data_IF_855744740087
#
_entry.id   IF_855744740087
#
_cell.length_a   1.000
_cell.length_b   1.000
_cell.length_c   1.000
_cell.angle_alpha   90.00
_cell.angle_beta   90.00
_cell.angle_gamma   90.00
#
_symmetry.space_group_name_H-M   'P 1'
#
loop_
_entity.id
_entity.type
_entity.pdbx_description
1 polymer ?
#
# COMPACT_ATOMS: atom_id res chain seq x y z
N UNK A 1 -27.23 -2.45 -4.44
CA UNK A 1 -27.25 -0.97 -5.70
C UNK A 1 -28.57 -1.33 -6.06
N UNK A 2 -30.00 -0.27 -6.53
CA UNK A 2 -30.77 -0.79 -7.20
C UNK A 2 -30.31 0.89 -8.74
N UNK A 3 -30.12 -0.08 -9.76
CA UNK A 3 -29.52 0.52 -11.07
C UNK A 3 -31.05 0.69 -12.63
N UNK A 4 -31.53 1.77 -12.82
CA UNK A 4 -32.74 2.06 -13.94
C UNK A 4 -31.97 2.16 -15.52
N UNK A 5 -31.68 1.22 -16.15
CA UNK A 5 -30.71 1.08 -17.44
C UNK A 5 -31.94 1.28 -18.24
N UNK A 6 -31.80 2.30 -19.16
CA UNK A 6 -32.19 2.72 -20.79
C UNK A 6 -33.17 3.87 -20.61
N UNK A 7 -33.43 4.16 -22.29
CA UNK A 7 -33.81 5.46 -22.55
C UNK A 7 -35.75 5.29 -21.99
N UNK A 8 -35.84 4.10 -21.63
CA UNK A 8 -37.47 4.20 -21.42
C UNK A 8 -37.99 3.38 -19.98
N UNK A 9 -36.78 3.37 -18.93
CA UNK A 9 -36.79 3.27 -17.99
C UNK A 9 -37.40 1.28 -17.31
N UNK A 10 -37.17 0.65 -18.19
CA UNK A 10 -38.08 -0.79 -17.74
C UNK A 10 -37.19 -2.17 -17.03
N UNK A 11 -36.20 -1.94 -17.04
CA UNK A 11 -35.16 -2.61 -16.28
C UNK A 11 -34.88 -2.44 -14.92
N UNK A 12 -34.92 -3.24 -13.93
CA UNK A 12 -34.23 -3.01 -12.50
C UNK A 12 -33.24 -3.61 -12.23
N UNK A 13 -32.29 -3.28 -11.69
CA UNK A 13 -31.40 -4.56 -11.60
C UNK A 13 -31.09 -4.81 -10.00
N UNK A 14 -31.18 -5.36 -9.55
CA UNK A 14 -30.45 -5.63 -7.99
C UNK A 14 -29.52 -6.18 -7.57
N UNK A 15 -28.66 -5.37 -7.40
CA UNK A 15 -26.82 -5.66 -6.51
C UNK A 15 -27.12 -5.64 -4.81
N UNK A 16 -26.27 -6.76 -4.57
CA UNK A 16 -26.10 -7.65 -3.46
C UNK A 16 -24.58 -7.56 -2.99
N UNK A 17 -24.19 -6.51 -2.44
CA UNK A 17 -22.46 -6.75 -1.70
C UNK A 17 -21.90 -6.98 -0.58
N UNK A 18 -22.43 -8.16 0.26
CA UNK A 18 -21.81 -7.97 1.59
C UNK A 18 -20.25 -7.16 1.87
N UNK A 19 -20.22 -6.67 2.93
CA UNK A 19 -19.19 -5.72 3.51
C UNK A 19 -18.11 -6.65 3.27
N UNK A 20 -17.55 -7.81 3.28
CA UNK A 20 -17.20 -8.56 3.78
C UNK A 20 -16.22 -8.91 2.21
N UNK A 21 -17.22 -8.22 0.90
CA UNK A 21 -16.53 -8.67 -0.05
C UNK A 21 -15.90 -7.39 -0.61
N UNK A 22 -15.84 -6.38 -0.23
CA UNK A 22 -15.32 -5.35 -0.49
C UNK A 22 -14.01 -4.78 0.16
N UNK A 23 -13.10 -4.84 -0.96
CA UNK A 23 -11.54 -5.09 -0.64
C UNK A 23 -11.19 -3.68 -0.51
N UNK A 24 -11.59 -2.66 -1.19
CA UNK A 24 -10.92 -1.60 -1.38
C UNK A 24 -12.10 -0.48 -1.15
N UNK A 25 -12.24 0.72 -1.24
CA UNK A 25 -13.30 1.61 -1.60
C UNK A 25 -12.46 2.95 -1.50
N UNK A 26 -13.09 3.69 -3.00
CA UNK A 26 -12.48 5.36 -3.03
C UNK A 26 -13.82 6.24 -2.60
N UNK A 27 -13.88 7.49 -2.58
CA UNK A 27 -14.96 8.18 -2.47
C UNK A 27 -14.43 9.73 -2.90
N UNK A 28 -15.25 10.11 -4.29
CA UNK A 28 -14.31 11.57 -4.63
C UNK A 28 -15.49 12.45 -4.67
N UNK A 29 -15.00 13.37 -4.36
CA UNK A 29 -15.55 15.19 -4.02
C UNK A 29 -15.94 15.11 -5.59
N UNK A 30 -17.25 15.94 -5.15
CA UNK A 30 -17.85 17.05 -6.28
C UNK A 30 -16.73 17.88 -6.98
N UNK A 31 -16.63 18.53 -8.12
CA UNK A 31 -16.02 19.60 -8.81
C UNK A 31 -16.83 20.63 -8.96
N UNK A 32 -15.78 21.78 -8.59
CA UNK A 32 -16.26 22.92 -8.79
C UNK A 32 -16.97 23.60 -9.53
N UNK A 33 -17.24 23.42 -10.78
CA UNK A 33 -17.48 24.18 -11.76
C UNK A 33 -18.55 23.54 -12.77
N UNK A 34 -18.83 21.95 -13.23
CA UNK A 34 -19.56 21.74 -14.49
C UNK A 34 -20.15 20.34 -13.77
N UNK A 35 -19.30 19.59 -12.75
CA UNK A 35 -19.74 18.00 -12.39
C UNK A 35 -19.82 18.14 -10.58
N UNK A 36 -21.07 17.88 -10.67
CA UNK A 36 -21.76 18.10 -9.32
C UNK A 36 -21.92 16.81 -8.80
N UNK A 37 -21.32 15.72 -9.66
CA UNK A 37 -21.51 14.41 -8.76
C UNK A 37 -20.72 14.05 -7.75
N UNK A 38 -20.47 13.11 -6.53
CA UNK A 38 -19.68 12.58 -5.96
C UNK A 38 -19.44 10.90 -6.59
N UNK A 39 -18.21 10.75 -6.44
CA UNK A 39 -18.63 9.26 -7.38
C UNK A 39 -18.51 8.43 -6.18
N UNK A 40 -18.78 6.99 -5.63
CA UNK A 40 -18.14 6.19 -4.61
C UNK A 40 -17.75 5.02 -5.55
N UNK A 41 -16.47 4.59 -5.39
CA UNK A 41 -16.31 3.26 -6.36
C UNK A 41 -16.13 1.97 -5.21
N UNK A 42 -16.67 1.20 -5.06
CA UNK A 42 -16.18 -0.37 -4.48
C UNK A 42 -15.49 -1.36 -5.25
N UNK A 43 -15.11 -1.49 -4.81
CA UNK A 43 -13.36 -2.38 -5.25
C UNK A 43 -13.55 -4.05 -4.51
N UNK A 44 -13.71 -4.58 -5.73
CA UNK A 44 -13.80 -6.24 -5.47
C UNK A 44 -13.22 -7.31 -6.02
N UNK A 45 -12.67 -8.51 -4.94
CA UNK A 45 -12.18 -9.18 -6.12
C UNK A 45 -12.83 -10.02 -7.08
N UNK A 46 -14.19 -10.01 -7.26
CA UNK A 46 -15.32 -10.18 -7.81
C UNK A 46 -14.67 -10.21 -9.64
N UNK A 47 -14.52 -11.36 -10.15
CA UNK A 47 -14.21 -10.97 -11.78
C UNK A 47 -15.04 -10.64 -12.85
N UNK A 48 -14.94 -10.28 -14.09
CA UNK A 48 -15.28 -9.46 -15.01
C UNK A 48 -15.93 -7.70 -14.63
N UNK A 49 -16.77 -7.22 -14.79
CA UNK A 49 -17.19 -5.91 -14.48
C UNK A 49 -17.43 -5.48 -13.00
N UNK A 50 -17.83 -6.15 -11.96
CA UNK A 50 -17.61 -6.29 -10.78
C UNK A 50 -16.59 -5.60 -9.72
N UNK A 51 -15.25 -6.36 -10.53
CA UNK A 51 -14.39 -6.06 -9.95
C UNK A 51 -14.36 -4.16 -8.99
N UNK A 52 -15.30 -3.86 -9.92
CA UNK A 52 -15.00 -2.12 -9.70
C UNK A 52 -16.80 -1.39 -10.02
N UNK A 53 -17.31 -1.14 -9.02
CA UNK A 53 -18.59 -0.76 -8.86
C UNK A 53 -19.12 0.69 -8.68
N UNK A 54 -19.09 2.00 -9.71
CA UNK A 54 -19.00 2.87 -9.50
C UNK A 54 -20.89 3.34 -9.28
N UNK A 55 -21.03 4.08 -8.19
CA UNK A 55 -22.04 4.69 -8.07
C UNK A 55 -22.01 6.35 -7.86
N UNK A 56 -22.73 7.47 -8.75
CA UNK A 56 -22.27 8.48 -9.06
C UNK A 56 -23.71 9.11 -8.11
N UNK A 57 -23.52 10.01 -7.55
CA UNK A 57 -24.86 10.73 -6.31
C UNK A 57 -24.29 12.45 -6.53
N UNK A 58 -25.78 12.96 -6.67
CA UNK A 58 -25.80 14.22 -7.28
C UNK A 58 -25.29 15.02 -5.67
N UNK A 59 -24.35 15.75 -6.35
CA UNK A 59 -24.10 16.61 -5.04
C UNK A 59 -25.30 17.44 -3.66
N UNK A 60 -24.89 17.33 -2.85
CA UNK A 60 -25.97 18.23 -1.63
C UNK A 60 -27.20 17.16 -1.11
N UNK A 61 -27.23 15.88 -2.29
CA UNK A 61 -28.45 14.58 -2.08
C UNK A 61 -28.01 13.58 -1.13
N UNK A 62 -26.84 13.55 -1.68
CA UNK A 62 -26.17 12.30 -0.44
C UNK A 62 -24.78 13.23 0.16
N UNK A 63 -24.83 12.81 1.69
CA UNK A 63 -23.53 12.75 2.80
C UNK A 63 -22.92 11.75 2.45
N UNK A 64 -21.77 12.98 1.63
CA UNK A 64 -20.61 11.63 1.27
C UNK A 64 -19.81 11.28 2.72
N UNK A 65 -19.50 12.32 3.68
CA UNK A 65 -19.00 11.90 4.61
C UNK A 65 -19.37 10.79 5.63
N UNK A 66 -21.05 10.53 5.74
CA UNK A 66 -21.56 9.91 6.62
C UNK A 66 -21.71 8.39 5.53
N UNK A 67 -21.65 8.35 4.62
CA UNK A 67 -21.56 7.44 3.68
C UNK A 67 -19.86 6.61 3.52
N UNK A 68 -18.81 7.29 3.83
CA UNK A 68 -17.47 7.07 4.38
C UNK A 68 -17.31 6.68 5.77
N UNK A 69 -17.96 7.20 6.21
CA UNK A 69 -17.86 6.98 7.72
C UNK A 69 -18.94 5.39 8.24
N UNK A 70 -19.81 5.05 7.39
CA UNK A 70 -20.41 4.05 7.31
C UNK A 70 -19.81 2.79 6.78
N UNK A 71 -18.91 3.16 5.55
CA UNK A 71 -17.63 2.49 4.99
C UNK A 71 -17.23 1.89 5.97
N UNK A 72 -16.31 2.53 6.72
CA UNK A 72 -15.45 2.53 7.54
C UNK A 72 -15.47 1.87 8.10
N UNK A 73 -16.91 1.98 9.29
CA UNK A 73 -17.54 0.79 9.70
C UNK A 73 -17.25 -0.30 9.52
N UNK A 74 -17.97 -0.70 8.32
CA UNK A 74 -18.26 -1.82 7.94
C UNK A 74 -17.48 -3.13 6.90
N UNK A 75 -15.99 -2.23 6.33
CA UNK A 75 -15.20 -2.47 5.81
C UNK A 75 -13.97 -2.87 6.29
N UNK A 76 -13.94 -1.68 7.33
CA UNK A 76 -12.16 -1.55 8.77
C UNK A 76 -12.63 -2.23 9.54
N UNK A 77 -11.81 -3.13 9.80
CA UNK A 77 -12.25 -3.70 11.12
C UNK A 77 -11.97 -3.38 12.49
N UNK A 78 -11.73 -3.92 13.73
CA UNK A 78 -11.97 -2.79 15.21
C UNK A 78 -10.60 -2.47 14.93
N UNK A 79 -10.84 -0.74 15.88
CA UNK A 79 -9.91 -0.26 15.77
C UNK A 79 -8.02 -0.83 16.40
N UNK A 80 -7.17 -0.51 16.11
CA UNK A 80 -5.72 -1.01 16.57
C UNK A 80 -4.92 -0.10 16.89
N UNK A 81 -4.06 -0.15 17.68
CA UNK A 81 -3.44 0.65 18.23
C UNK A 81 -1.96 0.61 17.27
N UNK A 82 -1.03 1.57 17.49
CA UNK A 82 -0.12 2.12 16.87
C UNK A 82 0.88 1.07 17.23
N UNK A 83 2.05 1.12 16.21
CA UNK A 83 3.18 -0.37 16.37
C UNK A 83 3.79 0.32 17.21
N UNK A 84 4.20 -0.76 18.30
CA UNK A 84 5.33 -0.50 19.06
C UNK A 84 6.47 0.31 18.20
N UNK A 85 7.04 1.53 18.76
CA UNK A 85 8.65 2.09 17.86
C UNK A 85 8.51 2.47 16.87
N UNK A 86 7.09 2.37 16.09
CA UNK A 86 6.07 3.31 15.01
C UNK A 86 6.00 4.75 15.57
N UNK A 87 7.02 5.74 16.15
CA UNK A 87 6.33 7.03 16.74
C UNK A 87 6.19 7.71 15.38
N UNK A 88 5.28 8.24 16.03
CA UNK A 88 3.95 9.56 14.58
C UNK A 88 5.30 10.34 13.90
N UNK A 89 5.87 9.87 12.59
CA UNK A 89 6.70 10.72 12.32
C UNK A 89 6.18 12.07 12.30
N UNK A 90 7.03 13.10 13.06
CA UNK A 90 6.47 14.41 13.05
C UNK A 90 7.86 14.99 12.04
N UNK A 91 7.87 15.10 10.84
CA UNK A 91 8.78 16.01 9.92
C UNK A 91 8.00 17.11 9.58
N UNK A 92 8.42 18.39 10.08
CA UNK A 92 8.31 19.68 10.13
C UNK A 92 7.17 19.91 10.24
N UNK A 93 6.66 21.20 11.14
CA UNK A 93 5.56 21.64 10.97
C UNK A 93 5.33 22.53 9.85
N UNK A 94 4.06 21.99 8.95
CA UNK A 94 3.38 22.45 8.42
C UNK A 94 2.43 23.24 8.74
N UNK A 95 2.56 24.43 9.26
CA UNK A 95 2.09 25.61 10.21
C UNK A 95 1.57 26.21 9.05
N UNK A 96 0.36 26.15 8.93
CA UNK A 96 -1.06 26.88 7.79
C UNK A 96 -1.31 26.38 6.69
N UNK A 97 -2.54 26.05 6.89
CA UNK A 97 -3.83 25.93 5.58
C UNK A 97 -4.23 24.44 5.77
N UNK A 98 -4.21 23.68 6.30
CA UNK A 98 -5.19 22.40 6.23
C UNK A 98 -4.69 21.54 5.35
N UNK A 99 -5.33 20.16 4.98
CA UNK A 99 -4.89 19.43 3.88
C UNK A 99 -5.22 20.17 2.30
N UNK A 100 -6.24 20.89 3.14
CA UNK A 100 -6.20 22.06 1.10
C UNK A 100 -5.17 22.77 0.88
N UNK A 101 -4.42 23.23 2.21
CA UNK A 101 -3.07 24.20 1.61
C UNK A 101 -1.75 23.10 1.84
N UNK A 102 -2.05 21.50 2.36
CA UNK A 102 -1.17 21.03 1.64
C UNK A 102 -0.99 20.27 -0.05
N UNK A 103 -2.05 20.23 -0.08
CA UNK A 103 -2.34 19.98 -1.18
C UNK A 103 -2.55 21.15 -2.58
N UNK A 104 -3.00 22.29 -1.82
CA UNK A 104 -2.96 23.01 -2.99
C UNK A 104 -1.15 24.16 -3.24
N UNK A 105 -0.45 24.06 -1.81
CA UNK A 105 0.31 24.79 -1.84
C UNK A 105 1.75 24.44 -2.72
N UNK A 106 2.29 25.86 -2.82
CA UNK A 106 3.61 25.82 -4.45
C UNK A 106 5.00 24.88 -3.61
N UNK A 107 4.66 23.73 -3.18
CA UNK A 107 6.14 22.96 -2.55
C UNK A 107 5.91 22.15 -2.99
N UNK A 108 6.64 21.79 -4.36
CA UNK A 108 7.10 20.23 -4.87
C UNK A 108 7.86 19.27 -4.15
N UNK A 109 8.00 19.49 -3.20
CA UNK A 109 9.52 18.65 -2.54
C UNK A 109 8.64 17.59 -1.48
N UNK A 110 8.19 16.22 -2.49
CA UNK A 110 7.96 14.85 -2.29
C UNK A 110 8.58 14.49 -1.19
N UNK A 111 8.11 14.83 0.21
CA UNK A 111 8.49 14.86 1.74
C UNK A 111 7.65 13.76 2.58
N UNK A 112 7.84 13.41 3.76
CA UNK A 112 6.93 13.49 4.58
C UNK A 112 6.60 14.36 5.54
N UNK A 113 5.00 14.28 5.60
CA UNK A 113 3.74 15.38 6.04
C UNK A 113 4.05 14.49 7.64
N UNK A 114 3.98 15.51 8.54
CA UNK A 114 3.44 15.82 10.10
C UNK A 114 2.22 15.13 10.12
N UNK A 115 2.65 13.52 10.25
CA UNK A 115 1.26 12.94 10.79
C UNK A 115 0.60 12.96 11.57
N UNK A 116 1.40 13.73 12.84
CA UNK A 116 -0.04 14.30 14.22
C UNK A 116 -0.89 15.08 13.31
N UNK A 117 -0.09 16.23 12.87
CA UNK A 117 -0.86 17.20 11.91
C UNK A 117 -2.30 16.61 11.03
N UNK A 118 -1.81 15.39 10.12
CA UNK A 118 -2.48 14.66 8.97
C UNK A 118 -3.26 13.95 10.10
N UNK A 119 -3.30 13.51 11.26
CA UNK A 119 -4.48 12.70 12.45
C UNK A 119 -5.27 13.77 12.66
N UNK A 120 -4.64 14.61 12.75
CA UNK A 120 -5.51 15.92 13.62
C UNK A 120 -6.78 16.58 12.69
N UNK A 121 -6.26 16.71 11.39
CA UNK A 121 -7.19 17.58 10.14
C UNK A 121 -8.28 16.00 9.95
N UNK A 122 -7.69 15.42 9.77
CA UNK A 122 -8.33 13.94 9.29
C UNK A 122 -9.75 13.45 10.07
N UNK A 123 -9.39 13.76 10.99
CA UNK A 123 -10.31 13.64 12.43
C UNK A 123 -11.79 14.96 12.13
N UNK A 124 -11.29 15.56 11.53
CA UNK A 124 -11.83 17.19 12.14
C UNK A 124 -12.60 17.14 10.87
N UNK A 125 -11.66 17.54 9.24
CA UNK A 125 -12.37 18.46 8.19
C UNK A 125 -11.54 17.84 7.53
N UNK A 126 -11.51 16.64 6.37
CA UNK A 126 -12.51 15.28 6.19
C UNK A 126 -12.32 14.95 7.31
N UNK A 127 -13.45 14.17 7.91
CA UNK A 127 -13.59 13.41 9.05
C UNK A 127 -13.52 11.86 8.45
N UNK A 128 -12.54 11.53 8.05
CA UNK A 128 -12.33 9.96 7.12
C UNK A 128 -11.83 9.00 8.17
N UNK A 129 -11.41 9.31 9.44
CA UNK A 129 -10.57 8.17 9.95
C UNK A 129 -11.64 7.58 11.19
N UNK A 130 -11.50 6.74 11.65
CA UNK A 130 -12.58 6.61 12.81
C UNK A 130 -11.72 6.31 13.96
N UNK A 131 -12.55 6.61 14.98
CA UNK A 131 -12.77 7.04 16.17
C UNK A 131 -11.26 7.25 16.95
N UNK A 132 -10.58 6.17 17.23
CA UNK A 132 -8.87 6.03 17.39
C UNK A 132 -8.13 5.60 16.04
N UNK A 133 -8.67 5.30 15.09
CA UNK A 133 -8.10 5.08 13.92
C UNK A 133 -6.49 6.35 14.04
N UNK A 134 -5.27 5.77 14.05
CA UNK A 134 -4.19 6.86 14.02
C UNK A 134 -3.60 6.74 12.88
N UNK A 135 -3.07 8.49 12.33
CA UNK A 135 -1.84 8.43 11.19
C UNK A 135 -0.75 8.17 11.99
N UNK A 136 -0.10 7.12 11.28
CA UNK A 136 1.81 6.51 11.84
C UNK A 136 2.46 6.69 10.97
N UNK A 137 2.11 7.06 9.46
CA UNK A 137 3.13 7.53 8.56
C UNK A 137 2.66 8.77 7.48
N UNK A 138 2.98 9.43 6.56
CA UNK A 138 2.19 10.32 6.12
C UNK A 138 3.21 11.16 4.69
N UNK A 139 3.22 10.86 3.63
CA UNK A 139 3.97 10.83 2.75
C UNK A 139 3.55 12.10 1.53
N UNK A 140 3.89 12.94 1.23
CA UNK A 140 3.37 13.97 0.30
C UNK A 140 3.76 13.74 -1.29
N UNK A 141 3.41 13.02 -2.50
CA UNK A 141 3.76 12.93 -3.77
C UNK A 141 3.10 13.91 -4.07
N UNK A 142 3.85 13.93 -5.65
CA UNK A 142 3.68 15.59 -6.44
C UNK A 142 2.34 15.75 -6.59
N UNK A 143 1.45 15.14 -6.45
CA UNK A 143 -0.34 15.51 -6.67
C UNK A 143 -1.00 14.44 -5.19
N UNK A 144 -0.33 13.79 -4.46
CA UNK A 144 -1.18 12.81 -4.10
C UNK A 144 -0.49 12.66 -2.83
N UNK A 145 -1.23 12.39 -1.69
CA UNK A 145 -1.15 12.32 -0.42
C UNK A 145 -0.96 10.74 0.19
N UNK A 146 -0.12 9.74 0.36
CA UNK A 146 -0.43 8.81 0.77
C UNK A 146 -0.11 8.90 2.36
N UNK A 147 -1.20 7.99 3.17
CA UNK A 147 -1.12 8.04 4.46
C UNK A 147 -1.32 6.16 4.68
N UNK A 148 -0.43 6.25 6.15
CA UNK A 148 -0.20 4.72 6.72
C UNK A 148 -0.85 5.27 8.01
N UNK A 149 -1.75 4.03 8.14
CA UNK A 149 -2.69 4.14 9.17
C UNK A 149 -2.42 3.32 9.85
N UNK A 150 -3.45 3.08 11.20
CA UNK A 150 -3.20 1.66 12.40
C UNK A 150 -4.39 0.69 11.11
N UNK A 151 -4.98 1.33 10.51
CA UNK A 151 -6.20 0.13 9.44
C UNK A 151 -6.27 -0.29 8.49
N UNK A 152 -5.44 1.22 7.61
CA UNK A 152 -5.37 1.07 6.00
C UNK A 152 -4.40 1.40 5.58
N UNK A 153 -4.00 1.44 4.35
CA UNK A 153 -3.41 2.79 3.20
C UNK A 153 -4.84 3.42 2.86
N UNK A 154 -4.35 4.72 2.89
CA UNK A 154 -5.30 5.59 2.23
C UNK A 154 -4.60 6.72 1.36
N UNK A 155 -4.82 6.46 0.08
CA UNK A 155 -4.42 8.39 -0.70
C UNK A 155 -5.15 8.84 -0.95
N UNK A 156 -4.79 10.16 -1.19
CA UNK A 156 -5.43 11.47 -1.51
C UNK A 156 -5.17 11.85 -2.50
N UNK A 157 -5.53 11.63 -3.64
CA UNK A 157 -5.29 12.19 -4.77
C UNK A 157 -6.34 13.48 -5.64
N UNK A 158 -5.43 14.25 -6.07
CA UNK A 158 -6.24 15.70 -7.15
C UNK A 158 -7.10 14.81 -7.99
N UNK A 159 -8.23 14.58 -8.92
CA UNK A 159 -8.21 14.25 -9.87
C UNK A 159 -8.83 15.78 -10.94
N UNK A 160 -8.78 15.43 -12.04
CA UNK A 160 -9.25 16.08 -13.17
C UNK A 160 -7.89 17.01 -13.35
N UNK A 161 -8.25 17.87 -15.27
CA UNK A 161 -7.41 18.94 -15.52
C UNK A 161 -7.24 19.72 -14.30
N UNK A 162 -7.94 20.37 -13.44
CA UNK A 162 -7.85 21.66 -12.49
C UNK A 162 -7.69 21.25 -11.11
N UNK A 163 -7.54 20.18 -10.85
CA UNK A 163 -7.29 19.51 -9.35
C UNK A 163 -8.27 19.62 -8.41
N UNK A 164 -9.86 20.22 -8.83
CA UNK A 164 -11.14 19.94 -8.02
C UNK A 164 -11.88 19.18 -7.61
N UNK A 165 -11.43 17.91 -7.91
CA UNK A 165 -12.04 16.83 -7.47
C UNK A 165 -10.81 16.10 -6.34
N UNK A 166 -11.31 15.64 -5.53
CA UNK A 166 -10.20 14.70 -4.88
C UNK A 166 -11.17 13.73 -4.29
N UNK A 167 -9.97 12.71 -5.05
CA UNK A 167 -10.39 11.11 -4.21
C UNK A 167 -9.63 10.57 -3.20
N UNK A 168 -10.37 9.99 -2.30
CA UNK A 168 -9.90 9.27 -0.89
C UNK A 168 -10.05 7.99 -1.28
N UNK A 169 -8.92 7.20 -1.92
CA UNK A 169 -9.16 6.04 -1.50
C UNK A 169 -8.60 4.66 -0.58
N UNK A 170 -9.15 4.30 0.19
CA UNK A 170 -8.62 2.94 1.32
C UNK A 170 -8.25 1.91 1.08
N UNK A 171 -7.88 1.46 1.33
CA UNK A 171 -7.52 -0.11 1.91
C UNK A 171 -7.16 -0.39 2.96
N UNK A 172 -7.86 -1.40 3.34
CA UNK A 172 -7.23 -2.49 4.65
C UNK A 172 -6.65 -3.20 4.54
N UNK A 173 -5.17 -2.92 5.75
CA UNK A 173 -3.90 -3.48 5.76
C UNK A 173 -4.38 -5.14 5.27
N UNK A 174 -5.05 -5.83 5.46
CA UNK A 174 -5.75 -7.34 5.54
C UNK A 174 -5.44 -7.54 3.87
N UNK A 175 -6.10 -6.78 3.00
CA UNK A 175 -6.05 -6.83 1.44
C UNK A 175 -4.83 -7.08 1.10
N UNK A 176 -3.39 -6.47 1.85
CA UNK A 176 -2.48 -6.53 0.94
C UNK A 176 -1.72 -8.45 1.28
N UNK A 177 -1.09 -8.97 0.21
CA UNK A 177 -0.84 -10.52 0.85
C UNK A 177 0.64 -10.26 0.53
N UNK A 178 1.36 -9.46 -0.15
CA UNK A 178 3.21 -9.47 0.03
C UNK A 178 2.91 -7.62 -0.81
N UNK A 179 4.71 -7.47 -0.18
CA UNK A 179 5.02 -6.13 -0.69
C UNK A 179 6.76 -6.44 -1.18
N UNK A 180 6.91 -5.74 -2.01
CA UNK A 180 8.01 -5.68 -2.48
C UNK A 180 8.69 -4.23 -2.22
N UNK A 181 9.94 -3.44 -1.89
CA UNK A 181 10.78 -2.36 -1.18
C UNK A 181 11.67 -2.15 -2.47
N UNK A 182 11.89 -1.56 -3.42
CA UNK A 182 13.32 -1.43 -4.39
C UNK A 182 13.59 -0.12 -4.16
N UNK A 183 15.24 -0.02 -4.66
CA UNK A 183 16.00 1.16 -5.39
C UNK A 183 15.28 1.61 -5.94
N UNK A 184 15.22 3.00 -6.81
CA UNK A 184 15.57 2.58 -8.35
C UNK A 184 16.72 3.09 -9.17
N UNK A 185 17.38 2.81 -9.99
CA UNK A 185 18.46 2.88 -10.99
C UNK A 185 19.19 4.26 -10.35
N UNK A 186 20.13 4.20 -11.07
CA UNK A 186 21.25 5.52 -10.35
C UNK A 186 21.26 6.41 -11.05
N UNK A 187 20.12 6.74 -12.62
CA UNK A 187 19.99 7.24 -13.62
C UNK A 187 18.76 8.69 -13.61
N UNK A 188 17.65 8.31 -12.89
CA UNK A 188 16.67 8.62 -12.36
C UNK A 188 16.20 9.53 -11.46
N UNK A 189 15.60 10.89 -11.21
CA UNK A 189 14.80 11.72 -9.97
C UNK A 189 14.66 11.00 -8.83
N UNK A 190 13.30 9.72 -9.18
CA UNK A 190 12.75 9.44 -8.26
C UNK A 190 13.49 7.49 -8.06
N UNK A 191 13.56 7.24 -6.19
CA UNK A 191 14.74 6.45 -5.93
C UNK A 191 14.71 5.40 -5.00
N UNK A 192 12.77 5.37 -4.32
CA UNK A 192 12.72 4.13 -3.48
C UNK A 192 11.01 3.97 -4.03
N UNK A 193 10.74 2.66 -4.81
CA UNK A 193 9.59 2.51 -4.89
C UNK A 193 8.82 0.99 -3.75
N UNK A 194 7.58 1.47 -3.13
CA UNK A 194 7.08 0.23 -2.61
C UNK A 194 6.14 -0.09 -3.83
N UNK A 195 6.11 -1.60 -3.71
CA UNK A 195 4.95 -2.34 -4.31
C UNK A 195 4.32 -3.16 -3.61
N UNK A 196 2.92 -2.44 -3.04
CA UNK A 196 1.80 -3.79 -2.29
C UNK A 196 1.00 -4.42 -3.18
N UNK A 197 1.05 -5.50 -3.14
CA UNK A 197 0.40 -6.50 -3.47
C UNK A 197 -1.01 -6.75 -2.99
N UNK A 198 -1.61 -7.17 -3.83
CA UNK A 198 -3.48 -7.28 -3.93
C UNK A 198 -3.71 -8.50 -4.88
N UNK A 199 -5.33 -9.17 -4.08
CA UNK A 199 -6.02 -9.87 -4.93
C UNK A 199 -6.93 -8.90 -5.77
N UNK A 200 -6.21 -7.55 -5.95
CA UNK A 200 -7.82 -6.44 -6.76
C UNK A 200 -7.06 -6.49 -8.37
N UNK A 201 -7.59 -7.01 -9.21
CA UNK A 201 -7.46 -6.30 -10.38
C UNK A 201 -7.73 -5.19 -10.53
N UNK A 202 -6.67 -4.05 -10.45
CA UNK A 202 -6.40 -2.85 -10.62
C UNK A 202 -6.24 -2.44 -12.17
N UNK A 203 -6.33 -3.25 -13.61
CA UNK A 203 -6.56 -2.81 -14.45
C UNK A 203 -7.59 -4.23 -15.38
N UNK A 204 -8.75 -3.42 -15.41
CA UNK A 204 -9.69 -4.06 -16.18
C UNK A 204 -9.47 -4.93 -17.75
N UNK A 205 -8.48 -4.09 -18.09
CA UNK A 205 -8.04 -3.80 -19.92
C UNK A 205 -8.92 -3.10 -20.28
N UNK A 206 -8.61 -1.85 -20.99
CA UNK A 206 -9.03 -0.49 -21.85
C UNK A 206 -10.17 -1.06 -23.00
N UNK A 207 -11.31 -0.69 -22.97
CA UNK A 207 -12.37 -1.29 -24.15
C UNK A 207 -11.31 -0.41 -25.46
N UNK A 208 -11.58 -1.29 -26.33
CA UNK A 208 -10.65 -1.03 -27.78
C UNK A 208 -11.55 0.24 -28.33
N UNK A 209 -11.26 1.24 -28.97
CA UNK A 209 -12.22 2.25 -29.85
C UNK A 209 -11.88 2.06 -31.63
N UNK A 210 -12.50 2.28 -32.47
CA UNK A 210 -12.44 2.34 -34.18
C UNK A 210 -10.78 1.77 -34.27
N UNK A 211 -9.98 2.93 -33.51
CA UNK A 211 -8.55 2.48 -33.98
C UNK A 211 -7.54 1.91 -32.50
N UNK A 212 -8.29 1.29 -32.15
CA UNK A 212 -7.00 0.89 -31.29
C UNK A 212 -7.69 -0.45 -30.32
N UNK A 213 -6.74 -1.43 -31.01
CA UNK A 213 -7.15 -3.00 -29.82
C UNK A 213 -7.44 -2.81 -28.27
N UNK A 214 -8.37 -3.52 -28.10
CA UNK A 214 -8.76 -3.73 -26.65
C UNK A 214 -7.46 -3.99 -26.05
N UNK A 215 -6.74 -3.15 -24.70
CA UNK A 215 -5.71 -3.58 -23.89
C UNK A 215 -6.06 -4.58 -23.12
N UNK A 216 -5.72 -5.69 -23.08
CA UNK A 216 -5.91 -6.86 -22.24
C UNK A 216 -5.61 -6.36 -20.34
N UNK A 217 -6.67 -6.94 -19.71
CA UNK A 217 -6.28 -6.93 -18.42
C UNK A 217 -5.15 -7.35 -18.31
N UNK A 218 -3.95 -6.73 -17.06
CA UNK A 218 -2.40 -7.89 -17.25
C UNK A 218 -3.08 -7.92 -15.46
N UNK A 219 -3.84 -8.75 -15.28
CA UNK A 219 -3.80 -9.72 -14.01
C UNK A 219 -2.82 -9.90 -12.51
N UNK A 220 -1.53 -10.20 -13.63
CA UNK A 220 -0.69 -10.64 -13.42
C UNK A 220 0.50 -9.40 -12.63
N UNK A 221 -0.26 -7.92 -12.82
CA UNK A 221 0.05 -7.13 -11.79
C UNK A 221 -0.94 -6.59 -10.95
N UNK A 222 -1.46 -6.98 -9.98
CA UNK A 222 -2.38 -6.47 -8.66
C UNK A 222 -1.78 -6.16 -7.68
N UNK A 223 -0.86 -4.97 -8.10
CA UNK A 223 0.08 -4.21 -7.12
C UNK A 223 -0.43 -2.57 -7.33
N UNK A 224 -0.30 -2.15 -6.40
CA UNK A 224 -0.35 -0.92 -5.83
C UNK A 224 1.20 -0.36 -5.65
N UNK A 225 1.94 0.60 -6.86
CA UNK A 225 3.19 1.30 -6.73
C UNK A 225 3.07 2.67 -5.80
N UNK A 226 3.61 2.87 -5.05
CA UNK A 226 3.79 4.13 -4.32
C UNK A 226 5.38 4.59 -4.53
N UNK A 227 5.82 5.50 -5.01
CA UNK A 227 7.01 6.56 -5.41
C UNK A 227 7.23 6.92 -3.99
N UNK A 228 8.79 7.17 -3.71
CA UNK A 228 9.07 8.04 -2.62
C UNK A 228 10.41 8.27 -2.65
N UNK A 229 10.50 9.71 -2.38
CA UNK A 229 11.98 10.30 -2.93
C UNK A 229 13.10 9.54 -1.38
N UNK A 230 14.14 9.14 -2.06
CA UNK A 230 15.15 8.10 -1.38
C UNK A 230 15.60 9.57 -0.36
N UNK A 231 15.68 10.36 -0.58
CA UNK A 231 16.30 12.03 0.43
C UNK A 231 15.62 12.00 1.74
N UNK A 232 14.15 11.19 2.03
CA UNK A 232 13.40 11.71 2.29
C UNK A 232 12.70 10.24 3.23
N UNK A 233 12.74 9.42 2.61
CA UNK A 233 12.38 8.25 3.31
C UNK A 233 14.11 7.28 3.64
N UNK A 234 13.91 6.77 4.84
CA UNK A 234 14.51 5.12 5.20
C UNK A 234 13.75 4.07 4.47
N UNK A 235 14.45 3.58 3.88
CA UNK A 235 13.57 2.45 2.73
C UNK A 235 14.18 1.13 4.02
N UNK A 236 14.85 1.14 4.78
CA UNK A 236 14.61 -0.09 6.10
C UNK A 236 13.85 -0.10 7.11
N UNK A 237 13.75 1.64 7.39
CA UNK A 237 12.26 1.68 8.43
C UNK A 237 11.34 1.54 7.63
N UNK A 238 10.90 1.83 6.48
CA UNK A 238 9.59 1.20 5.34
C UNK A 238 9.61 0.22 5.24
N UNK A 239 10.60 -0.72 5.01
CA UNK A 239 10.38 -2.10 5.07
C UNK A 239 10.27 -2.75 6.01
N UNK A 240 10.71 -2.53 7.95
CA UNK A 240 10.89 -2.92 8.58
C UNK A 240 9.14 -2.62 9.12
N UNK A 241 8.52 -1.85 8.73
CA UNK A 241 7.09 -1.15 9.63
C UNK A 241 6.07 -2.01 8.81
N UNK A 242 6.04 -2.36 7.00
CA UNK A 242 5.90 -2.42 5.97
C UNK A 242 5.03 -4.14 6.60
N UNK A 243 6.83 -5.04 7.02
CA UNK A 243 6.92 -6.53 7.60
C UNK A 243 6.56 -6.43 8.38
N UNK A 244 6.73 -5.80 9.71
CA UNK A 244 5.76 -5.38 11.15
C UNK A 244 4.17 -5.60 10.51
N UNK A 245 4.06 -4.84 9.95
CA UNK A 245 1.94 -4.21 9.47
C UNK A 245 1.29 -5.46 8.83
N UNK A 246 2.14 -5.58 8.07
CA UNK A 246 1.33 -6.98 7.11
C UNK A 246 1.67 -8.00 7.40
N UNK A 247 2.43 -8.86 8.37
CA UNK A 247 2.53 -10.18 8.71
C UNK A 247 2.18 -10.36 10.58
N UNK A 248 1.90 -9.19 11.00
CA UNK A 248 1.28 -9.32 12.91
C UNK A 248 -0.22 -9.21 11.93
N UNK A 249 -1.07 -9.06 11.00
CA UNK A 249 -1.87 -8.82 10.79
C UNK A 249 -2.19 -10.45 9.85
N UNK A 250 -1.25 -10.71 9.69
CA UNK A 250 -1.64 -12.06 8.70
C UNK A 250 -1.61 -13.50 9.61
N UNK A 251 -1.28 -13.28 11.15
CA UNK A 251 -1.18 -14.25 12.41
C UNK A 251 -0.51 -15.74 11.91
N UNK A 252 0.33 -15.23 11.16
CA UNK A 252 1.11 -16.52 10.44
C UNK A 252 1.33 -17.44 11.92
N UNK A 253 0.18 -18.83 11.96
CA UNK A 253 0.51 -20.24 12.64
C UNK A 253 1.80 -20.24 12.61
N UNK A 254 2.96 -19.86 13.55
CA UNK A 254 4.26 -20.48 13.00
C UNK A 254 4.22 -22.23 12.97
N UNK A 255 4.86 -22.38 11.41
CA UNK A 255 4.92 -23.67 11.76
C UNK A 255 5.03 -24.76 12.26
N UNK A 256 5.48 -25.86 12.47
CA UNK A 256 5.27 -27.21 13.56
C UNK A 256 7.05 -26.77 13.30
N UNK A 257 7.91 -27.02 14.31
CA UNK A 257 8.96 -27.11 14.07
C UNK A 257 10.11 -27.93 13.28
N UNK A 258 10.68 -27.34 12.65
CA UNK A 258 11.56 -28.71 11.63
C UNK A 258 12.94 -28.34 12.30
N UNK A 259 13.41 -30.12 12.47
CA UNK A 259 15.12 -30.03 12.37
C UNK A 259 15.26 -29.69 11.30
N UNK A 260 15.96 -28.94 10.78
CA UNK A 260 16.99 -28.22 9.38
C UNK A 260 18.52 -29.03 10.30
N UNK A 261 18.64 -29.68 9.42
CA UNK A 261 19.93 -30.56 9.24
C UNK A 261 20.51 -29.44 8.11
N UNK A 262 21.77 -28.76 7.51
CA UNK A 262 22.57 -27.88 6.79
C UNK A 262 22.31 -28.89 5.27
N UNK A 263 21.71 -28.46 4.59
CA UNK A 263 21.48 -28.68 3.20
C UNK A 263 22.93 -29.38 2.28
N UNK A 264 23.93 -28.37 2.89
CA UNK A 264 25.23 -28.31 2.41
C UNK A 264 26.10 -27.89 3.20
N UNK A 265 27.40 -28.85 3.06
CA UNK A 265 28.83 -28.05 3.72
C UNK A 265 28.84 -26.62 3.91
N UNK A 266 28.43 -25.53 4.48
CA UNK A 266 28.55 -24.24 5.35
C UNK A 266 30.44 -24.04 5.26
N UNK A 267 30.31 -22.88 3.80
CA UNK A 267 31.83 -22.49 4.05
C UNK A 267 31.64 -21.41 4.77
N UNK A 268 32.67 -21.09 4.99
CA UNK A 268 33.41 -19.51 5.81
C UNK A 268 33.21 -18.12 4.72
N UNK A 269 32.48 -17.27 4.45
CA UNK A 269 31.63 -16.82 4.04
C UNK A 269 32.42 -15.06 5.15
N UNK A 270 33.29 -14.40 4.27
CA UNK A 270 33.22 -12.91 4.45
C UNK A 270 32.14 -12.53 5.08
N UNK A 271 32.12 -11.91 6.76
CA UNK A 271 31.08 -11.15 7.29
C UNK A 271 30.65 -9.69 6.60
N UNK A 272 29.64 -9.21 6.64
CA UNK A 272 29.12 -8.13 6.47
C UNK A 272 28.33 -8.39 4.89
N UNK A 273 27.11 -6.69 5.37
CA UNK A 273 25.88 -7.44 4.11
C UNK A 273 26.59 -6.73 2.44
N UNK A 274 27.12 -5.67 2.22
CA UNK A 274 27.98 -5.67 1.36
C UNK A 274 28.82 -6.69 0.65
N UNK A 275 29.39 -7.21 1.03
CA UNK A 275 30.38 -8.13 1.10
C UNK A 275 29.72 -9.86 0.23
N UNK A 276 27.89 -9.61 0.88
CA UNK A 276 27.14 -10.65 0.76
C UNK A 276 26.93 -10.50 -0.73
N UNK A 277 26.69 -9.23 -1.53
CA UNK A 277 26.96 -9.72 -2.92
C UNK A 277 28.53 -8.93 -3.61
N UNK A 278 29.23 -9.41 -2.77
CA UNK A 278 31.13 -8.85 -3.22
C UNK A 278 31.28 -10.29 -4.44
N UNK A 279 30.56 -11.46 -4.23
CA UNK A 279 30.90 -12.69 -5.21
C UNK A 279 29.36 -13.45 -6.14
N UNK A 280 28.99 -11.86 -6.33
CA UNK A 280 28.33 -12.69 -7.60
C UNK A 280 28.50 -12.52 -8.91
N UNK A 281 29.07 -13.82 -8.58
CA UNK A 281 29.72 -14.96 -9.85
C UNK A 281 29.80 -16.48 -9.47
N UNK A 282 29.09 -17.14 -10.04
CA UNK A 282 28.46 -18.52 -9.98
C UNK A 282 28.40 -19.01 -8.91
N UNK A 283 27.45 -20.37 -8.57
CA UNK A 283 26.77 -21.15 -8.14
C UNK A 283 25.94 -21.31 -6.55
N UNK A 284 25.29 -21.89 -6.93
CA UNK A 284 23.84 -22.08 -6.14
C UNK A 284 24.70 -22.59 -4.37
N UNK A 285 24.54 -21.74 -3.66
CA UNK A 285 25.29 -22.39 -2.31
C UNK A 285 24.10 -21.92 -1.11
N UNK A 286 24.19 -22.62 -0.27
CA UNK A 286 23.35 -22.22 1.18
C UNK A 286 24.38 -21.13 1.76
N UNK A 287 23.65 -20.17 2.73
CA UNK A 287 24.22 -19.25 3.25
C UNK A 287 24.50 -19.45 4.42
N UNK A 288 25.29 -19.04 5.45
CA UNK A 288 24.71 -20.10 6.85
C UNK A 288 24.10 -19.47 7.65
N UNK A 289 22.75 -19.51 7.97
CA UNK A 289 21.54 -18.64 8.64
C UNK A 289 21.47 -18.21 9.93
N UNK A 290 22.84 -19.12 10.81
CA UNK A 290 23.30 -18.31 12.01
C UNK A 290 23.26 -16.74 11.45
N UNK A 291 24.77 -16.86 10.75
CA UNK A 291 25.39 -15.52 10.35
C UNK A 291 24.29 -14.50 9.98
N UNK A 292 23.80 -14.68 8.80
CA UNK A 292 22.76 -14.09 8.17
C UNK A 292 21.70 -13.50 9.25
N UNK A 293 21.55 -14.57 9.82
CA UNK A 293 20.18 -13.85 11.37
C UNK A 293 21.07 -12.84 12.28
N UNK A 294 22.32 -12.73 12.28
CA UNK A 294 22.64 -12.02 13.45
C UNK A 294 22.60 -10.18 12.02
N UNK A 295 23.89 -11.39 10.96
CA UNK A 295 23.44 -9.51 9.94
C UNK A 295 22.27 -8.85 9.76
N UNK A 296 20.98 -9.53 9.52
CA UNK A 296 20.10 -9.06 9.29
C UNK A 296 19.10 -8.30 10.88
N UNK A 297 19.77 -8.82 11.90
CA UNK A 297 19.02 -8.54 12.70
C UNK A 297 20.27 -7.29 13.57
N UNK A 298 20.92 -6.67 13.75
CA UNK A 298 21.89 -5.74 13.97
C UNK A 298 22.06 -5.02 13.04
N UNK A 299 22.65 -5.39 11.92
CA UNK A 299 23.40 -4.53 10.89
C UNK A 299 22.19 -3.41 9.70
N UNK A 300 21.88 -4.93 9.48
CA UNK A 300 20.45 -4.51 8.45
C UNK A 300 19.17 -3.94 9.01
N UNK A 301 18.59 -4.33 9.93
CA UNK A 301 17.48 -4.67 10.77
C UNK A 301 16.28 -4.48 9.98
N UNK A 302 16.84 -5.76 9.18
CA UNK A 302 14.98 -5.99 8.14
C UNK A 302 14.14 -7.46 8.71
N UNK A 303 14.73 -7.80 9.64
CA UNK A 303 13.52 -9.07 10.43
C UNK A 303 13.19 -8.26 12.07
N UNK A 304 12.00 -9.10 12.25
CA UNK A 304 11.26 -8.38 13.40
C UNK A 304 12.43 -9.43 14.64
N UNK A 305 12.17 -9.03 15.80
CA UNK A 305 12.79 -9.44 17.00
C UNK A 305 12.42 -10.64 17.06
N UNK A 306 11.77 -11.25 16.93
CA UNK A 306 11.25 -12.93 16.72
C UNK A 306 11.49 -13.47 15.78
N UNK A 307 11.78 -12.88 14.42
CA UNK A 307 11.78 -13.92 13.50
C UNK A 307 13.10 -14.24 13.69
N UNK A 308 13.12 -15.87 12.94
CA UNK A 308 14.83 -16.10 12.66
C UNK A 308 15.02 -16.66 10.98
N UNK A 309 16.13 -16.48 10.79
CA UNK A 309 16.64 -17.16 9.42
C UNK A 309 16.52 -18.79 9.42
N UNK A 310 15.97 -19.57 9.15
CA UNK A 310 15.72 -20.89 9.10
C UNK A 310 17.04 -21.55 7.84
N UNK A 311 16.66 -21.03 6.62
CA UNK A 311 17.62 -20.87 5.71
C UNK A 311 17.88 -20.07 4.89
N UNK A 312 18.48 -20.13 4.24
CA UNK A 312 19.15 -18.94 3.22
C UNK A 312 20.03 -19.62 1.87
N UNK A 313 19.72 -19.55 0.82
CA UNK A 313 20.30 -19.89 -0.60
C UNK A 313 20.58 -18.54 -1.17
N UNK A 314 22.31 -18.28 -2.27
CA UNK A 314 21.65 -17.90 -3.40
C UNK A 314 21.30 -18.57 -4.28
N UNK A 315 20.83 -17.87 -5.00
CA UNK A 315 20.14 -18.27 -6.20
C UNK A 315 20.22 -17.94 -7.54
N UNK A 316 21.41 -18.31 -8.21
CA UNK A 316 21.92 -17.82 -9.27
C UNK A 316 22.82 -16.79 -9.37
N UNK A 317 22.88 -15.56 -10.65
CA UNK A 317 23.80 -14.39 -10.44
C UNK A 317 23.80 -13.24 -9.26
N UNK A 318 22.07 -13.30 -9.55
CA UNK A 318 21.65 -11.50 -9.05
C UNK A 318 20.66 -12.20 -7.58
N UNK A 319 20.74 -13.14 -6.93
CA UNK A 319 19.87 -13.42 -6.02
C UNK A 319 19.41 -14.29 -4.69
N UNK A 320 19.27 -13.50 -3.21
CA UNK A 320 19.21 -14.63 -2.62
C UNK A 320 17.98 -14.85 -1.91
N UNK A 321 17.43 -15.92 -1.61
CA UNK A 321 16.28 -16.75 -1.24
C UNK A 321 16.42 -16.54 0.42
N UNK A 322 15.56 -16.43 1.32
CA UNK A 322 15.80 -16.53 2.73
C UNK A 322 15.04 -16.97 3.13
N UNK A 323 14.30 -18.23 3.79
CA UNK A 323 13.54 -19.12 4.37
C UNK A 323 13.39 -18.30 5.89
N UNK A 324 12.25 -18.44 6.32
CA UNK A 324 11.93 -17.58 7.95
C UNK A 324 10.06 -18.16 7.69
N UNK A 325 9.63 -17.10 8.52
CA UNK A 325 7.98 -16.85 8.96
C UNK A 325 7.47 -16.64 7.45
N UNK A 326 8.63 -16.05 6.62
CA UNK A 326 8.20 -15.52 5.34
C UNK A 326 9.24 -16.11 4.80
N UNK A 327 9.07 -15.94 3.34
CA UNK A 327 9.78 -15.81 1.85
C UNK A 327 10.48 -14.91 1.65
N UNK A 328 11.87 -14.42 2.19
CA UNK A 328 12.31 -12.94 1.43
C UNK A 328 13.03 -13.25 0.16
N UNK A 329 13.05 -12.72 -1.02
CA UNK A 329 13.78 -12.80 -2.11
C UNK A 329 14.57 -11.15 -2.75
N UNK A 330 15.90 -11.21 -2.73
CA UNK A 330 16.65 -10.08 -2.90
C UNK A 330 17.23 -10.26 -4.20
N UNK A 331 17.34 -9.19 -5.02
CA UNK A 331 17.88 -8.82 -6.38
C UNK A 331 18.78 -8.08 -6.39
N UNK A 332 19.56 -8.03 -6.87
CA UNK A 332 20.60 -7.26 -7.19
C UNK A 332 19.86 -6.13 -8.65
#
# INVERSE_FOLDING_TARGET
>A
MVDVKGLVGKKIEFLTIPYGSIHAFSVQTAGALLDRDTELVLYTNMLGELYQIKQDFRSAKANLWALQKLLCNHVLGEDKDPLPGVESYQCHQDSEGGIFGLLTGLRFNERPVDSVAMNNVLHSDPPILQGSEMVEMAFQGHRDITLFTTKRLITIDKKGLFGKKIEYFSMPWDKFVAFGVRKAGFLIDFDTEVLLYTELAFYPGQPGDDNSPPIPPRPEESCLELDFNKNCVDLFALKYYLTRRIMEISKLERGAPIDLQPLTNASPDPKGFERLFQWLGSDQREIDPTELDVEFHTNIKILLDDERVLMAFKAGETSIVVFFDKVLLLFR
#
